data_IF_707178181792
#
_entry.id   IF_707178181792
#
_cell.length_a   1.000
_cell.length_b   1.000
_cell.length_c   1.000
_cell.angle_alpha   90.00
_cell.angle_beta   90.00
_cell.angle_gamma   90.00
#
_symmetry.space_group_name_H-M   'P 1'
#
loop_
_entity.id
_entity.type
_entity.pdbx_description
1 polymer ?
#
# COMPACT_ATOMS: atom_id res chain seq x y z
N UNK A 1 29.03 -15.99 4.17
CA UNK A 1 28.34 -15.94 2.22
C UNK A 1 27.87 -14.22 2.68
N UNK A 2 28.19 -13.62 1.68
CA UNK A 2 27.73 -12.13 1.75
C UNK A 2 26.12 -11.91 1.35
N UNK A 3 26.03 -10.86 1.96
CA UNK A 3 24.66 -10.45 1.67
C UNK A 3 24.56 -10.64 0.24
N UNK A 4 25.48 -9.60 -0.50
CA UNK A 4 25.45 -10.13 -2.40
C UNK A 4 25.61 -11.34 -2.69
N UNK A 5 25.87 -12.62 -2.39
CA UNK A 5 26.06 -13.76 -2.64
C UNK A 5 24.55 -14.82 -2.09
N UNK A 6 24.35 -13.91 -1.32
CA UNK A 6 22.74 -14.71 -1.15
C UNK A 6 21.52 -14.20 -2.05
N UNK A 7 21.77 -12.81 -2.37
CA UNK A 7 20.94 -12.48 -3.60
C UNK A 7 21.22 -12.74 -4.88
N UNK A 8 22.37 -13.18 -5.43
CA UNK A 8 22.42 -13.25 -6.68
C UNK A 8 21.87 -15.02 -6.66
N UNK A 9 22.17 -16.08 -5.70
CA UNK A 9 21.71 -16.91 -5.48
C UNK A 9 20.15 -17.36 -5.37
N UNK A 10 19.50 -16.54 -5.50
CA UNK A 10 18.49 -15.93 -5.06
C UNK A 10 17.75 -16.02 -6.61
N UNK A 11 18.56 -14.46 -7.02
CA UNK A 11 18.04 -14.14 -8.69
C UNK A 11 18.62 -15.55 -9.33
N UNK A 12 19.39 -16.21 -9.25
CA UNK A 12 19.73 -17.72 -10.17
C UNK A 12 18.72 -18.60 -9.88
N UNK A 13 18.01 -18.89 -8.67
CA UNK A 13 16.81 -19.90 -8.46
C UNK A 13 15.62 -19.16 -9.49
N UNK A 14 15.55 -18.01 -9.10
CA UNK A 14 14.17 -17.42 -9.98
C UNK A 14 14.27 -17.64 -11.35
N UNK A 15 15.56 -17.30 -11.89
CA UNK A 15 15.83 -17.33 -13.32
C UNK A 15 15.73 -18.85 -13.55
N UNK A 16 16.05 -19.76 -13.25
CA UNK A 16 15.66 -21.22 -13.47
C UNK A 16 14.16 -21.87 -13.42
N UNK A 17 13.46 -21.42 -12.24
CA UNK A 17 12.53 -21.59 -12.16
C UNK A 17 11.11 -20.88 -13.56
N UNK A 18 12.06 -20.11 -13.71
CA UNK A 18 11.23 -19.12 -15.07
C UNK A 18 11.43 -19.94 -16.15
N UNK A 19 12.41 -20.65 -16.75
CA UNK A 19 12.76 -21.19 -17.73
C UNK A 19 12.76 -22.55 -17.81
N UNK A 20 12.38 -23.05 -16.65
CA UNK A 20 11.24 -24.15 -16.77
C UNK A 20 10.20 -24.09 -16.82
N UNK A 21 9.60 -23.35 -17.05
CA UNK A 21 8.38 -22.87 -16.81
C UNK A 21 7.71 -22.71 -15.76
N UNK A 22 7.73 -22.55 -14.41
CA UNK A 22 7.29 -22.48 -13.45
C UNK A 22 7.31 -20.99 -12.68
N UNK A 23 6.02 -21.07 -12.29
CA UNK A 23 5.48 -20.06 -11.53
C UNK A 23 6.34 -19.47 -10.00
N UNK A 24 6.91 -18.62 -10.70
CA UNK A 24 7.70 -17.92 -9.42
C UNK A 24 6.20 -16.80 -8.59
N UNK A 25 6.43 -17.11 -7.15
CA UNK A 25 5.86 -16.29 -6.76
C UNK A 25 6.70 -14.95 -6.48
N UNK A 26 6.09 -13.84 -6.81
CA UNK A 26 6.53 -12.39 -7.12
C UNK A 26 7.20 -11.78 -9.04
N UNK A 27 6.51 -13.07 -9.62
CA UNK A 27 7.19 -13.09 -11.01
C UNK A 27 6.66 -12.39 -12.22
N UNK A 28 5.08 -12.42 -11.96
CA UNK A 28 4.14 -11.93 -12.76
C UNK A 28 4.17 -10.51 -13.29
N UNK A 29 4.20 -9.98 -14.28
CA UNK A 29 4.26 -8.80 -14.61
C UNK A 29 3.10 -8.34 -14.91
N UNK A 30 2.06 -7.72 -14.73
CA UNK A 30 0.62 -7.04 -15.25
C UNK A 30 1.45 -5.82 -16.05
N UNK A 31 1.13 -5.71 -17.27
CA UNK A 31 1.68 -4.77 -18.34
C UNK A 31 1.02 -3.99 -18.71
N UNK A 32 -0.44 -3.96 -17.98
CA UNK A 32 -1.61 -3.17 -18.85
C UNK A 32 -2.94 -3.05 -17.68
N UNK A 33 -3.77 -2.24 -17.13
CA UNK A 33 -4.70 -3.04 -16.77
C UNK A 33 -5.82 -2.39 -17.63
N UNK A 34 -6.81 -3.51 -17.59
CA UNK A 34 -7.52 -3.16 -19.05
C UNK A 34 -9.10 -3.10 -18.13
N UNK A 35 -9.64 -3.11 -16.94
CA UNK A 35 -10.45 -3.24 -16.26
C UNK A 35 -10.03 -3.39 -15.06
N UNK A 36 -11.23 -2.78 -13.86
CA UNK A 36 -11.00 -3.36 -12.26
C UNK A 36 -10.55 -4.65 -11.97
N UNK A 37 -10.84 -5.90 -13.18
CA UNK A 37 -10.87 -7.02 -13.06
C UNK A 37 -9.47 -7.83 -13.81
N UNK A 38 -9.55 -6.93 -15.35
CA UNK A 38 -8.66 -7.84 -16.30
C UNK A 38 -7.49 -6.80 -16.64
N UNK A 39 -6.14 -7.65 -16.76
CA UNK A 39 -5.26 -7.00 -17.41
C UNK A 39 -4.47 -7.67 -18.61
N UNK A 40 -3.35 -7.00 -19.05
CA UNK A 40 -1.84 -7.80 -19.90
C UNK A 40 -1.33 -8.52 -19.17
N UNK A 41 -0.94 -9.78 -19.56
CA UNK A 41 0.25 -10.90 -19.02
C UNK A 41 0.81 -11.38 -19.83
N UNK A 42 2.15 -11.39 -20.29
CA UNK A 42 2.78 -11.42 -21.21
C UNK A 42 1.87 -11.71 -22.56
N UNK A 43 1.61 -10.73 -22.88
CA UNK A 43 0.78 -10.47 -24.31
C UNK A 43 -0.16 -10.82 -24.06
N UNK A 44 -1.13 -11.45 -23.06
CA UNK A 44 -2.24 -12.34 -22.84
C UNK A 44 -3.41 -11.19 -21.93
N UNK A 45 -4.54 -11.23 -22.98
CA UNK A 45 -5.63 -10.60 -21.57
C UNK A 45 -5.91 -12.22 -20.37
N UNK A 46 -5.79 -11.40 -19.49
CA UNK A 46 -6.13 -12.64 -18.29
C UNK A 46 -7.03 -11.70 -16.89
N UNK A 47 -7.28 -12.47 -15.99
CA UNK A 47 -8.48 -12.46 -14.70
C UNK A 47 -7.42 -12.53 -13.79
N UNK A 48 -7.27 -10.90 -13.63
CA UNK A 48 -6.62 -10.88 -12.28
C UNK A 48 -7.37 -11.03 -10.68
N UNK A 49 -7.44 -12.29 -10.36
CA UNK A 49 -7.96 -12.88 -9.70
C UNK A 49 -7.31 -13.09 -8.38
N UNK A 50 -6.20 -12.58 -8.28
CA UNK A 50 -5.26 -12.24 -7.07
C UNK A 50 -4.91 -11.18 -6.52
N UNK A 51 -6.05 -9.97 -7.05
CA UNK A 51 -5.64 -8.87 -6.55
C UNK A 51 -6.28 -8.48 -4.82
N UNK A 52 -6.26 -7.41 -4.44
CA UNK A 52 -6.77 -7.00 -3.35
C UNK A 52 -8.00 -6.15 -3.63
N UNK A 53 -8.22 -6.05 -4.77
CA UNK A 53 -9.10 -4.65 -5.24
C UNK A 53 -10.67 -5.33 -5.16
N UNK A 54 -11.05 -5.76 -3.95
CA UNK A 54 -12.72 -6.45 -3.53
C UNK A 54 -13.51 -6.13 -3.71
N UNK A 55 -13.37 -4.37 -4.32
CA UNK A 55 -14.05 -3.60 -4.60
C UNK A 55 -14.41 -2.92 -6.02
N UNK A 56 -13.11 -3.26 -6.66
CA UNK A 56 -13.09 -2.95 -7.41
C UNK A 56 -13.02 -1.86 -8.21
N UNK A 57 -12.84 -0.54 -7.06
CA UNK A 57 -12.23 0.67 -7.27
C UNK A 57 -11.14 1.10 -6.97
N UNK A 58 -10.20 0.70 -7.38
CA UNK A 58 -8.46 0.90 -8.26
C UNK A 58 -8.59 1.71 -9.02
N UNK A 59 -9.83 0.97 -10.11
CA UNK A 59 -9.80 1.63 -11.65
C UNK A 59 -11.31 2.47 -11.56
N UNK A 60 -11.23 2.96 -10.50
CA UNK A 60 -12.83 3.53 -10.80
C UNK A 60 -12.88 4.69 -11.47
N UNK A 61 -13.41 5.33 -11.81
CA UNK A 61 -13.95 6.64 -13.02
C UNK A 61 -13.69 7.94 -11.50
N UNK A 62 -14.19 7.93 -10.67
CA UNK A 62 -14.50 8.98 -9.75
C UNK A 62 -13.00 8.70 -9.19
N UNK A 63 -12.78 7.58 -8.53
CA UNK A 63 -11.60 7.88 -7.73
C UNK A 63 -10.32 8.36 -8.67
N UNK A 64 -10.30 7.98 -9.41
CA UNK A 64 -8.86 8.66 -10.57
C UNK A 64 -9.32 10.06 -10.86
N UNK A 65 -10.51 10.54 -11.32
CA UNK A 65 -10.72 11.81 -11.04
C UNK A 65 -10.28 12.59 -9.76
N UNK A 66 -10.89 12.08 -8.73
CA UNK A 66 -10.27 12.54 -7.35
C UNK A 66 -9.06 12.70 -7.23
N UNK A 67 -8.24 11.79 -7.52
CA UNK A 67 -6.88 11.61 -7.54
C UNK A 67 -5.99 12.72 -8.40
N UNK A 68 -6.48 12.84 -9.35
CA UNK A 68 -6.04 14.01 -10.47
C UNK A 68 -6.35 15.41 -9.75
N UNK A 69 -7.76 15.41 -9.36
CA UNK A 69 -7.97 16.31 -8.73
C UNK A 69 -6.86 17.32 -7.32
N UNK A 70 -6.70 16.00 -6.70
CA UNK A 70 -6.02 15.96 -5.41
C UNK A 70 -4.15 16.61 -6.14
N UNK A 71 -3.63 15.67 -7.00
CA UNK A 71 -2.38 15.94 -7.42
C UNK A 71 -2.20 17.25 -7.99
N UNK A 72 -3.28 17.87 -8.54
CA UNK A 72 -3.54 19.46 -8.89
C UNK A 72 -3.47 20.04 -7.86
N UNK A 73 -3.96 20.09 -7.11
CA UNK A 73 -3.89 21.05 -5.71
C UNK A 73 -3.02 20.96 -4.50
N UNK A 74 -2.42 19.85 -4.43
CA UNK A 74 -1.66 19.14 -3.16
C UNK A 74 -0.40 18.76 -3.55
N UNK A 75 0.20 18.69 -5.03
CA UNK A 75 1.19 18.18 -5.48
C UNK A 75 0.98 16.26 -5.15
N UNK A 76 2.03 15.70 -5.55
CA UNK A 76 2.06 14.34 -5.78
C UNK A 76 2.42 13.97 -4.47
N UNK A 77 2.75 14.35 -3.29
CA UNK A 77 2.47 14.25 -1.76
C UNK A 77 3.04 15.30 -0.86
N UNK A 78 3.13 15.58 0.75
CA UNK A 78 3.21 16.50 1.50
C UNK A 78 4.71 16.27 1.55
N UNK A 79 5.84 15.79 0.87
CA UNK A 79 7.42 16.30 0.94
C UNK A 79 7.68 16.19 2.16
N UNK A 80 7.08 16.31 3.46
CA UNK A 80 7.68 16.27 4.71
C UNK A 80 6.76 15.11 5.76
N UNK A 81 7.08 14.54 6.72
CA UNK A 81 6.60 13.78 7.72
C UNK A 81 5.16 14.34 8.64
N UNK A 82 4.47 13.97 8.96
CA UNK A 82 3.52 14.40 9.71
C UNK A 82 3.66 15.38 10.95
N UNK A 83 4.17 14.75 11.42
CA UNK A 83 4.93 15.38 12.54
C UNK A 83 5.35 16.48 12.74
N UNK A 84 5.99 17.28 11.32
CA UNK A 84 6.74 18.28 11.37
C UNK A 84 5.76 19.42 10.20
N UNK A 85 6.10 19.05 9.21
CA UNK A 85 5.33 19.95 8.27
C UNK A 85 4.31 19.12 6.62
N UNK A 86 4.37 18.05 6.81
CA UNK A 86 3.58 17.30 6.14
C UNK A 86 1.66 16.97 6.63
N UNK A 87 1.31 16.97 7.44
CA UNK A 87 -0.02 16.85 7.83
C UNK A 87 -0.75 18.06 7.06
N UNK A 88 -0.94 17.99 5.67
CA UNK A 88 -2.55 18.52 4.96
C UNK A 88 -3.84 18.56 5.54
N UNK A 89 -4.21 19.42 5.28
CA UNK A 89 -5.93 19.78 5.50
C UNK A 89 -6.57 18.39 5.15
N UNK A 90 -5.79 17.96 3.88
CA UNK A 90 -6.65 16.74 3.42
C UNK A 90 -6.65 15.33 4.28
N UNK A 91 -5.38 15.17 4.78
CA UNK A 91 -5.28 14.23 5.72
C UNK A 91 -6.95 14.50 6.81
N UNK A 92 -6.49 15.49 7.70
CA UNK A 92 -7.56 15.87 8.79
C UNK A 92 -8.71 15.52 8.14
N UNK A 93 -9.59 15.53 6.90
CA UNK A 93 -10.40 15.62 5.94
C UNK A 93 -10.41 14.41 6.24
N UNK A 94 -9.82 12.98 6.32
CA UNK A 94 -9.79 11.99 5.57
C UNK A 94 -10.13 11.14 6.86
N UNK A 95 -9.16 11.58 7.61
CA UNK A 95 -9.57 11.07 9.22
C UNK A 95 -10.96 11.39 10.07
N UNK A 96 -11.94 12.86 10.09
CA UNK A 96 -12.96 12.78 10.37
C UNK A 96 -13.67 12.28 9.18
N UNK A 97 -13.66 11.88 8.05
CA UNK A 97 -14.92 11.33 7.55
C UNK A 97 -14.52 9.73 8.03
N UNK A 98 -13.51 9.41 8.17
CA UNK A 98 -12.82 8.15 8.67
C UNK A 98 -13.61 7.33 9.95
N UNK A 99 -13.55 8.63 10.91
CA UNK A 99 -14.01 8.59 12.58
C UNK A 99 -15.57 8.34 12.06
N UNK A 100 -16.37 9.17 11.25
CA UNK A 100 -17.63 9.18 10.92
C UNK A 100 -18.24 7.75 9.94
N UNK A 101 -17.32 7.41 9.66
CA UNK A 101 -17.70 6.66 8.61
C UNK A 101 -17.90 5.03 9.77
N UNK A 102 -16.91 4.78 10.86
CA UNK A 102 -16.73 3.77 11.26
C UNK A 102 -17.57 4.23 13.12
N UNK A 103 -18.25 5.25 12.84
CA UNK A 103 -18.73 5.64 14.43
C UNK A 103 -17.91 5.62 15.31
N UNK A 104 -17.00 6.07 15.26
CA UNK A 104 -15.79 6.45 16.14
C UNK A 104 -15.38 7.65 16.43
N UNK A 105 -15.02 8.46 17.81
CA UNK A 105 -14.57 9.63 17.66
C UNK A 105 -13.72 9.92 17.36
N UNK A 106 -12.72 9.09 17.43
CA UNK A 106 -11.51 10.03 16.11
C UNK A 106 -11.06 8.90 15.21
N UNK A 107 -10.25 9.08 14.14
CA UNK A 107 -9.27 8.00 13.46
C UNK A 107 -7.62 8.12 13.15
N UNK A 108 -6.73 8.00 13.06
CA UNK A 108 -5.32 8.44 12.85
C UNK A 108 -5.32 7.85 11.35
N UNK A 109 -4.92 8.41 9.89
CA UNK A 109 -4.96 7.59 9.10
C UNK A 109 -3.28 7.55 9.03
N UNK A 110 -2.69 6.32 8.80
CA UNK A 110 -1.16 5.59 8.16
C UNK A 110 -0.99 5.50 6.65
N UNK A 111 -0.09 5.50 6.41
CA UNK A 111 0.27 4.42 4.59
C UNK A 111 0.19 3.26 4.38
N UNK A 112 -0.15 2.64 5.74
CA UNK A 112 -0.30 0.85 5.51
C UNK A 112 -0.86 0.39 6.91
N UNK A 113 -2.28 -1.14 6.50
CA UNK A 113 -2.25 -1.43 7.66
C UNK A 113 -0.74 -2.07 8.82
N UNK A 114 0.13 -2.29 8.10
CA UNK A 114 1.70 -2.50 8.74
C UNK A 114 1.99 -1.39 9.44
N UNK A 115 1.77 -0.34 9.22
CA UNK A 115 2.53 0.97 10.05
C UNK A 115 0.81 1.03 11.13
N UNK A 116 -0.07 0.70 10.46
CA UNK A 116 -1.06 0.96 11.82
C UNK A 116 -0.67 -0.11 13.32
N UNK A 117 -0.77 -1.62 12.58
CA UNK A 117 -0.44 -1.76 13.61
C UNK A 117 1.03 -1.81 14.72
N UNK A 118 2.46 -1.04 13.41
CA UNK A 118 3.59 -1.16 14.26
C UNK A 118 3.09 0.79 15.12
N UNK A 119 1.97 1.18 15.08
CA UNK A 119 1.75 1.90 15.93
C UNK A 119 0.96 2.14 17.19
N UNK A 120 -0.19 0.97 16.53
CA UNK A 120 -1.71 0.76 17.55
C UNK A 120 -0.63 -0.24 19.07
N UNK A 121 -0.08 -1.46 18.31
CA UNK A 121 -0.11 -2.19 19.64
C UNK A 121 1.16 -2.04 20.58
N UNK A 122 2.81 -0.95 20.43
CA UNK A 122 3.03 -1.12 20.85
C UNK A 122 2.38 0.39 22.16
N UNK A 123 1.67 1.32 21.20
CA UNK A 123 1.06 2.12 22.26
C UNK A 123 -0.01 1.55 23.35
N UNK A 124 -0.67 0.56 22.99
CA UNK A 124 -1.66 -0.21 23.86
C UNK A 124 -0.93 -0.93 24.67
N UNK A 125 -0.13 -1.79 24.41
CA UNK A 125 0.66 -2.84 25.01
C UNK A 125 2.39 -2.41 25.46
N UNK A 126 2.60 -1.29 24.99
CA UNK A 126 4.14 -1.00 25.04
C UNK A 126 4.25 -0.24 26.86
N UNK A 127 5.42 -0.27 27.27
CA UNK A 127 5.46 0.43 28.54
C UNK A 127 5.07 1.47 28.23
N UNK A 128 5.06 2.36 29.37
CA UNK A 128 4.54 3.75 29.23
C UNK A 128 5.55 4.50 30.07
N UNK A 129 6.46 5.09 29.09
CA UNK A 129 7.63 5.94 29.12
C UNK A 129 7.63 6.99 29.91
N UNK A 130 6.37 7.63 29.85
CA UNK A 130 6.11 8.61 30.68
C UNK A 130 6.04 8.31 32.30
N UNK A 131 5.59 7.53 32.13
CA UNK A 131 5.23 7.23 33.79
C UNK A 131 6.41 5.98 34.29
N UNK A 132 6.98 5.39 33.68
CA UNK A 132 7.50 4.66 34.39
C UNK A 132 7.05 3.60 34.64
N UNK A 133 5.87 3.11 34.80
CA UNK A 133 4.96 1.89 35.17
C UNK A 133 5.48 1.06 34.14
N UNK A 134 5.38 -0.29 34.79
CA UNK A 134 5.54 -1.86 33.99
C UNK A 134 4.38 -2.24 33.96
#
# INVERSE_FOLDING_TARGET
MALFDKLASAAAVRRDVISAGGLVPFGVTVERILSPTEGMVAGRRVILGGTNNYLGLANHPKMKKAAKKAIEQWGVGPAAVRSIAGTQALHIQLEKRLAQFKGVEDALYVQSGFCANQAAIPALVGQDRATGAQ
#
